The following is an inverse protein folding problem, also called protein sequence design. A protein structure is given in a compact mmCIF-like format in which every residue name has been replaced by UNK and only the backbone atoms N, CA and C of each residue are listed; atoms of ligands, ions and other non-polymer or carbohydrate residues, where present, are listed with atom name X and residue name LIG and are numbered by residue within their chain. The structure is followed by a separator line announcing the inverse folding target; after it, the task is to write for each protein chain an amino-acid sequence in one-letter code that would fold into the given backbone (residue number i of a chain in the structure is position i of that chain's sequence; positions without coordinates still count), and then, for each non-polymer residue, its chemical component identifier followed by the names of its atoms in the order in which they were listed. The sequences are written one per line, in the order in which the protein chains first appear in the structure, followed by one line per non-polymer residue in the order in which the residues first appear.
data_IF_312562422277
#
_entry.id   IF_312562422277
#
_cell.length_a   1.000
_cell.length_b   1.000
_cell.length_c   1.000
_cell.angle_alpha   90.00
_cell.angle_beta   90.00
_cell.angle_gamma   90.00
#
_symmetry.space_group_name_H-M   'P 1'
#
loop_
_entity.id
_entity.type
_entity.pdbx_description
1 polymer ?
#
# COMPACT_ATOMS: atom_id res chain seq x y z
N UNK A 1 -42.97 3.56 -3.19
CA UNK A 1 -42.94 3.28 -4.54
C UNK A 1 -42.00 3.25 -4.98
N UNK A 2 -41.89 2.57 -6.42
CA UNK A 2 -41.19 2.32 -7.28
C UNK A 2 -39.59 3.46 -7.43
N UNK A 3 -38.76 2.71 -8.18
CA UNK A 3 -38.15 2.11 -9.27
C UNK A 3 -37.26 1.29 -9.13
N UNK A 4 -37.93 0.19 -9.67
CA UNK A 4 -36.63 -1.16 -9.80
C UNK A 4 -36.14 -0.52 -11.66
N UNK A 5 -35.09 -0.57 -11.42
CA UNK A 5 -34.72 -0.56 -13.00
C UNK A 5 -32.85 -1.64 -13.21
N UNK A 6 -33.10 -2.68 -13.13
CA UNK A 6 -31.84 -3.25 -13.67
C UNK A 6 -31.67 -2.85 -14.89
N UNK A 7 -30.74 -2.00 -15.06
CA UNK A 7 -30.01 -2.08 -16.85
C UNK A 7 -28.92 -1.57 -16.26
N UNK A 8 -27.53 -3.03 -16.51
CA UNK A 8 -26.40 -1.80 -17.14
C UNK A 8 -25.64 -1.33 -16.97
N UNK A 9 -25.07 -0.70 -15.49
CA UNK A 9 -24.29 0.71 -14.97
C UNK A 9 -22.65 0.10 -14.96
N UNK A 10 -22.48 0.00 -15.93
CA UNK A 10 -21.02 0.24 -16.64
C UNK A 10 -20.34 1.48 -16.03
N UNK A 11 -20.49 1.54 -14.80
CA UNK A 11 -19.45 2.92 -14.33
C UNK A 11 -18.44 2.30 -13.13
N UNK A 12 -17.23 2.36 -13.36
CA UNK A 12 -16.17 1.73 -12.65
C UNK A 12 -16.37 2.45 -12.04
N UNK A 13 -16.85 2.18 -10.11
CA UNK A 13 -16.53 2.31 -9.23
C UNK A 13 -15.15 2.51 -8.93
N UNK A 14 -14.27 3.56 -9.35
CA UNK A 14 -13.38 3.54 -9.03
C UNK A 14 -12.83 4.05 -7.69
N UNK A 15 -12.90 3.24 -6.72
CA UNK A 15 -12.82 3.83 -5.16
C UNK A 15 -12.35 4.94 -5.17
N UNK A 16 -12.52 6.13 -4.73
CA UNK A 16 -12.16 7.10 -4.38
C UNK A 16 -10.61 6.97 -3.35
N UNK A 17 -10.54 6.10 -2.45
CA UNK A 17 -9.69 6.08 -1.79
C UNK A 17 -8.43 5.16 -2.35
N UNK A 18 -8.55 4.23 -3.11
CA UNK A 18 -7.73 3.39 -4.44
C UNK A 18 -7.22 4.42 -4.99
N UNK A 19 -7.96 5.99 -5.65
CA UNK A 19 -7.46 6.66 -6.70
C UNK A 19 -6.47 7.71 -5.45
N UNK A 20 -6.65 7.80 -4.78
CA UNK A 20 -6.13 9.22 -3.45
C UNK A 20 -4.72 8.78 -3.36
N UNK A 21 -4.68 7.24 -2.88
CA UNK A 21 -3.59 6.12 -2.40
C UNK A 21 -2.25 5.88 -3.93
N UNK A 22 -3.03 5.61 -4.86
CA UNK A 22 -2.31 5.54 -6.14
C UNK A 22 -1.51 6.45 -6.94
N UNK A 23 -2.07 8.08 -6.30
CA UNK A 23 -1.60 9.01 -6.67
C UNK A 23 -0.59 9.80 -5.98
N UNK A 24 -0.93 9.07 -4.70
CA UNK A 24 0.26 9.37 -3.58
C UNK A 24 1.49 8.69 -3.66
N UNK A 25 1.09 7.57 -4.26
CA UNK A 25 2.31 6.20 -4.59
C UNK A 25 3.03 5.97 -5.70
N UNK A 26 2.17 7.01 -7.16
CA UNK A 26 3.17 6.95 -8.02
C UNK A 26 3.58 8.53 -8.07
N UNK A 27 3.39 9.74 -7.15
CA UNK A 27 4.51 10.58 -7.20
C UNK A 27 5.78 10.42 -6.80
N UNK A 28 5.31 9.13 -5.50
CA UNK A 28 6.73 8.50 -4.70
C UNK A 28 7.55 8.14 -5.93
N UNK A 29 6.86 7.02 -6.64
CA UNK A 29 7.65 6.35 -7.71
C UNK A 29 8.05 7.18 -8.72
N UNK A 30 7.18 8.45 -8.93
CA UNK A 30 8.30 9.42 -9.80
C UNK A 30 9.49 10.00 -9.55
N UNK A 31 9.33 10.46 -8.33
CA UNK A 31 10.36 10.94 -7.60
C UNK A 31 11.44 10.07 -7.27
N UNK A 32 11.22 8.62 -6.96
CA UNK A 32 12.39 7.79 -6.92
C UNK A 32 12.62 7.63 -8.45
N UNK A 33 12.17 7.52 -9.76
CA UNK A 33 12.62 7.46 -10.73
C UNK A 33 13.83 8.53 -11.19
N UNK A 34 13.45 9.80 -11.00
CA UNK A 34 14.32 11.23 -11.15
C UNK A 34 15.45 10.84 -10.68
N UNK A 35 15.49 10.93 -9.22
CA UNK A 35 16.67 10.90 -8.20
C UNK A 35 17.43 9.57 -9.04
N UNK A 36 16.90 8.51 -8.73
CA UNK A 36 18.01 7.20 -9.95
C UNK A 36 18.84 7.85 -11.07
N UNK A 37 18.27 8.76 -12.30
CA UNK A 37 18.50 9.14 -13.68
C UNK A 37 19.19 10.12 -13.34
N UNK A 38 18.83 11.18 -12.47
CA UNK A 38 20.11 11.81 -11.89
C UNK A 38 21.41 11.38 -11.35
N UNK A 39 21.01 10.67 -10.41
CA UNK A 39 22.42 9.92 -9.54
C UNK A 39 23.28 9.31 -10.60
N UNK A 40 22.50 8.37 -11.66
CA UNK A 40 23.38 7.18 -12.61
C UNK A 40 23.85 8.59 -14.00
N UNK A 41 23.96 9.60 -13.80
CA UNK A 41 23.78 10.90 -14.81
C UNK A 41 22.98 10.28 -16.34
N UNK A 42 21.74 9.23 -16.59
CA UNK A 42 21.03 8.83 -17.57
C UNK A 42 20.43 9.74 -17.27
N UNK A 43 19.93 10.99 -17.99
CA UNK A 43 19.01 12.10 -17.88
C UNK A 43 18.12 12.26 -19.00
N UNK A 44 18.99 11.56 -20.30
CA UNK A 44 18.04 11.73 -21.96
C UNK A 44 18.33 10.19 -22.78
N UNK A 45 18.69 8.92 -21.84
CA UNK A 45 18.67 8.01 -22.59
C UNK A 45 17.12 7.93 -22.37
N UNK A 46 16.85 6.71 -23.41
CA UNK A 46 15.45 6.30 -23.70
C UNK A 46 15.65 4.96 -23.34
N UNK A 47 16.84 4.88 -21.85
CA UNK A 47 16.90 3.40 -20.53
C UNK A 47 15.44 2.78 -20.67
N UNK A 48 15.25 1.67 -20.24
CA UNK A 48 13.88 1.07 -19.66
C UNK A 48 14.26 1.28 -18.04
N UNK A 49 13.56 1.85 -17.45
CA UNK A 49 13.46 1.85 -15.43
C UNK A 49 14.05 0.58 -14.83
N UNK A 50 14.12 -0.15 -15.52
CA UNK A 50 13.54 -2.05 -14.85
C UNK A 50 15.09 -2.34 -15.07
N UNK A 51 16.16 -1.51 -15.80
CA UNK A 51 17.65 -1.62 -16.11
C UNK A 51 18.36 -0.60 -15.16
N UNK A 52 17.68 0.53 -15.35
CA UNK A 52 18.13 1.61 -14.05
C UNK A 52 18.44 1.29 -12.58
N UNK A 53 17.07 0.68 -12.15
CA UNK A 53 16.60 -0.09 -10.69
C UNK A 53 18.28 -1.44 -10.81
N UNK A 54 18.20 -2.17 -11.85
CA UNK A 54 18.62 -3.50 -11.69
C UNK A 54 20.53 -2.97 -11.40
N UNK A 55 21.17 -1.69 -12.32
CA UNK A 55 22.18 -1.25 -11.88
C UNK A 55 22.50 -0.16 -11.12
N UNK A 56 21.16 0.53 -10.38
CA UNK A 56 21.47 0.75 -8.76
C UNK A 56 21.06 0.00 -8.26
N UNK A 57 21.32 -1.46 -8.26
CA UNK A 57 20.66 -2.14 -6.86
C UNK A 57 19.57 -1.81 -6.38
N UNK A 58 18.60 -1.59 -6.47
CA UNK A 58 17.38 -0.95 -6.17
C UNK A 58 15.90 -1.73 -6.11
N UNK A 59 14.95 -1.90 -5.62
CA UNK A 59 14.29 -2.83 -5.51
C UNK A 59 13.48 -1.66 -5.94
N UNK A 60 12.11 -1.85 -5.96
CA UNK A 60 11.15 -0.69 -6.18
C UNK A 60 10.36 -0.18 -4.83
N UNK A 61 10.10 1.03 -5.14
CA UNK A 61 9.47 1.95 -4.18
C UNK A 61 7.87 0.91 -3.39
N UNK A 62 7.51 0.23 -4.35
CA UNK A 62 6.26 -0.09 -3.79
C UNK A 62 6.39 -1.76 -2.53
N UNK A 63 8.21 -2.18 -3.48
CA UNK A 63 8.39 -3.19 -2.37
C UNK A 63 8.66 -2.81 -0.91
N UNK A 64 9.52 -1.62 -1.12
CA UNK A 64 9.93 -0.68 0.01
C UNK A 64 9.19 -0.83 1.21
N UNK A 65 8.04 0.05 0.50
CA UNK A 65 7.14 0.36 1.78
C UNK A 65 6.35 -0.82 2.14
N UNK A 66 6.03 -2.02 1.40
CA UNK A 66 5.82 -3.20 1.93
C UNK A 66 6.20 -3.78 2.78
N UNK A 67 7.72 -3.79 2.66
CA UNK A 67 8.67 -4.51 3.47
C UNK A 67 8.33 -3.46 4.76
N UNK A 68 8.64 -2.42 4.43
CA UNK A 68 8.70 -1.43 6.00
C UNK A 68 7.42 -1.55 6.89
N UNK A 69 5.98 -1.82 5.85
CA UNK A 69 4.88 -1.94 6.08
C UNK A 69 5.10 -3.49 7.31
N UNK A 70 5.30 -4.41 6.66
CA UNK A 70 5.44 -5.66 7.32
C UNK A 70 6.71 -5.74 8.21
N UNK A 71 7.72 -5.23 8.53
CA UNK A 71 8.80 -5.21 9.18
C UNK A 71 8.23 -4.36 10.68
N UNK A 72 7.47 -3.01 10.41
CA UNK A 72 6.60 -2.69 11.51
C UNK A 72 5.48 -3.47 12.32
N UNK A 73 4.55 -4.21 11.52
CA UNK A 73 3.58 -5.18 11.53
C UNK A 73 4.51 -6.38 12.89
N UNK A 74 5.55 -6.95 12.33
CA UNK A 74 6.20 -7.61 13.32
C UNK A 74 6.96 -7.38 14.43
N UNK A 75 6.99 -6.21 13.86
CA UNK A 75 7.61 -5.47 15.22
C UNK A 75 6.84 -5.46 16.60
N UNK A 76 5.30 -5.12 15.91
CA UNK A 76 4.16 -4.79 17.01
C UNK A 76 3.72 -6.53 17.73
N UNK A 77 3.52 -7.10 16.64
CA UNK A 77 3.58 -8.42 17.07
C UNK A 77 4.74 -8.94 17.92
N UNK A 78 5.85 -8.75 17.90
CA UNK A 78 6.46 -9.09 19.01
C UNK A 78 6.50 -8.37 20.33
N UNK A 79 5.47 -7.33 20.30
CA UNK A 79 5.84 -6.49 21.58
C UNK A 79 4.40 -7.44 22.29
N UNK A 80 4.77 -7.15 23.68
CA UNK A 80 3.90 -7.72 25.07
C UNK A 80 2.43 -7.62 24.44
N UNK A 81 1.49 -8.03 24.69
CA UNK A 81 0.09 -8.39 24.55
C UNK A 81 -0.68 -6.65 25.25
N UNK A 82 0.40 -6.65 26.05
CA UNK A 82 -0.38 -5.55 27.23
C UNK A 82 0.08 -3.76 26.33
N UNK A 83 1.06 -4.15 25.26
CA UNK A 83 1.54 -3.01 24.60
C UNK A 83 -0.23 -2.25 23.68
N UNK A 84 -0.16 -1.26 23.90
CA UNK A 84 -0.87 -0.12 23.34
C UNK A 84 -1.48 -0.30 22.31
N UNK A 85 -0.31 -0.38 21.58
CA UNK A 85 -0.19 -0.64 19.53
C UNK A 85 -0.55 -1.52 18.94
N UNK A 86 -0.47 -2.87 20.38
CA UNK A 86 -1.22 -4.16 19.86
C UNK A 86 -2.44 -4.24 19.96
N UNK A 87 -2.87 -3.50 21.01
CA UNK A 87 -4.55 -3.58 21.20
C UNK A 87 -4.97 -2.23 19.73
N UNK A 88 -4.51 -1.29 19.69
CA UNK A 88 -4.88 -0.54 19.01
C UNK A 88 -4.91 -0.85 17.67
N UNK A 89 -3.76 -1.99 16.96
CA UNK A 89 -3.73 -2.53 15.68
C UNK A 89 -5.42 -3.28 15.28
N UNK A 90 -5.55 -4.04 16.48
CA UNK A 90 -6.28 -4.89 16.41
C UNK A 90 -7.72 -4.14 17.05
N UNK A 91 -7.84 -3.30 17.28
CA UNK A 91 -9.17 -2.25 17.36
C UNK A 91 -10.68 -2.24 16.53
N UNK A 92 -11.57 -2.61 16.49
CA UNK A 92 -12.36 -2.46 15.71
C UNK A 92 -13.44 -1.00 16.63
N UNK A 93 -13.40 0.12 15.59
CA UNK A 93 -14.47 0.97 16.12
C UNK A 93 -15.93 0.86 15.64
N UNK A 94 -16.90 0.89 16.68
CA UNK A 94 -18.01 0.32 15.95
C UNK A 94 -18.67 1.46 15.56
N UNK A 95 -19.24 1.61 14.66
CA UNK A 95 -20.32 2.30 13.68
C UNK A 95 -19.63 2.58 12.30
N UNK A 96 -20.34 3.35 11.42
CA UNK A 96 -19.61 3.96 10.27
C UNK A 96 -18.82 5.29 10.04
N UNK A 97 -17.90 5.18 9.19
CA UNK A 97 -16.95 6.01 9.35
C UNK A 97 -17.03 7.42 8.78
N UNK A 98 -17.12 8.69 8.64
CA UNK A 98 -17.33 10.03 8.40
C UNK A 98 -17.16 9.99 7.16
N UNK A 99 -17.27 10.55 6.11
CA UNK A 99 -16.70 11.00 5.03
C UNK A 99 -15.28 12.01 4.98
N UNK A 100 -14.31 11.36 4.08
CA UNK A 100 -12.97 12.14 4.44
C UNK A 100 -12.33 11.42 5.06
N UNK A 101 -12.19 10.64 5.88
CA UNK A 101 -11.38 9.52 6.68
C UNK A 101 -11.31 8.16 5.77
N UNK A 102 -9.87 7.96 5.37
CA UNK A 102 -9.66 6.44 5.00
C UNK A 102 -10.55 5.37 6.14
N UNK A 103 -11.38 4.38 5.04
CA UNK A 103 -12.17 3.25 5.38
C UNK A 103 -11.41 2.34 5.24
N UNK A 104 -10.18 2.28 4.63
CA UNK A 104 -9.41 0.84 4.63
C UNK A 104 -8.25 1.37 5.82
N UNK A 105 -8.15 0.48 6.82
CA UNK A 105 -7.34 -0.01 8.42
C UNK A 105 -5.78 -0.08 7.84
N UNK A 106 -4.91 -0.05 8.47
CA UNK A 106 -3.64 -0.58 8.36
C UNK A 106 -3.74 -2.10 8.25
N UNK A 107 -4.36 -2.52 9.00
CA UNK A 107 -4.00 -3.89 9.27
C UNK A 107 -4.88 -5.00 7.71
N UNK A 108 -5.83 -4.12 7.31
CA UNK A 108 -6.15 -4.46 6.00
C UNK A 108 -5.32 -4.51 4.99
N UNK A 109 -4.51 -3.01 4.93
CA UNK A 109 -3.20 -2.49 3.76
C UNK A 109 -1.94 -4.31 4.45
N UNK A 110 -1.70 -4.39 5.54
CA UNK A 110 -0.85 -5.30 5.53
C UNK A 110 -1.53 -6.67 5.63
N UNK A 111 -2.99 -7.13 5.52
CA UNK A 111 -3.38 -8.43 5.27
C UNK A 111 -3.04 -8.50 3.59
N UNK A 112 -3.21 -7.47 2.69
CA UNK A 112 -2.91 -7.91 1.49
C UNK A 112 -1.22 -7.73 1.12
N UNK A 113 -0.59 -7.25 2.38
CA UNK A 113 0.63 -7.17 1.80
C UNK A 113 1.34 -8.64 2.32
N UNK A 114 0.75 -8.85 3.29
CA UNK A 114 1.13 -10.94 3.38
C UNK A 114 0.42 -11.92 1.86
N UNK A 115 -0.65 -11.20 1.58
CA UNK A 115 -0.90 -12.30 0.61
C UNK A 115 -0.62 -12.07 -1.05
N UNK A 116 0.42 -10.75 -0.99
CA UNK A 116 1.32 -10.85 -2.08
C UNK A 116 2.55 -11.16 -2.23
N UNK A 117 3.01 -11.66 -0.81
CA UNK A 117 4.06 -12.32 -0.46
C UNK A 117 3.86 -13.53 -0.32
N UNK A 118 2.82 -13.75 0.00
CA UNK A 118 2.51 -15.62 -0.07
C UNK A 118 2.52 -16.02 1.81
N UNK A 119 2.77 -14.88 2.32
CA UNK A 119 3.11 -15.54 4.17
C UNK A 119 1.97 -15.82 4.46
N UNK A 120 1.88 -17.22 5.30
CA UNK A 120 0.85 -17.80 6.28
C UNK A 120 0.32 -17.39 7.17
N UNK A 121 -0.91 -16.89 7.55
CA UNK A 121 -1.04 -17.01 9.62
C UNK A 121 0.21 -17.44 10.51
N UNK A 122 0.62 -18.58 10.04
CA UNK A 122 1.40 -19.21 11.04
C UNK A 122 2.94 -18.34 11.31
N UNK A 123 3.25 -18.21 10.15
CA UNK A 123 4.81 -17.65 10.35
C UNK A 123 4.91 -16.31 11.26
N UNK A 124 3.92 -15.43 11.66
CA UNK A 124 3.63 -14.64 12.51
C UNK A 124 3.77 -14.88 14.27
N UNK A 125 3.69 -16.35 14.95
CA UNK A 125 3.71 -16.44 15.90
C UNK A 125 5.34 -17.01 16.06
#
# INVERSE_FOLDING_TARGET
MLIEKVRGSCIVTVDLEKIVRDSGTEERQEAEKKILRLSLEVRMDRIRNKYIRGTAHVRGFGDKVREARLRWFGHVQRRDTEFIGRTMLRFKLPGRRPRGRPKRRFIDVVKEDRKVIGLSEEDAE
#
